data_IF_888990548017
#
_entry.id   IF_888990548017
#
_cell.length_a   1.000
_cell.length_b   1.000
_cell.length_c   1.000
_cell.angle_alpha   90.00
_cell.angle_beta   90.00
_cell.angle_gamma   90.00
#
_symmetry.space_group_name_H-M   'P 1'
#
loop_
_entity.id
_entity.type
_entity.pdbx_description
1 polymer ?
#
# COMPACT_ATOMS: atom_id res chain seq x y z
N UNK A 1 20.11 -19.66 -5.44
CA UNK A 1 20.04 -18.41 -5.08
C UNK A 1 19.39 -18.16 -3.64
N UNK A 2 20.58 -17.55 -3.16
CA UNK A 2 20.34 -17.69 -1.45
C UNK A 2 19.34 -15.96 -1.55
N UNK A 3 18.07 -16.67 -0.86
CA UNK A 3 17.20 -15.43 -0.16
C UNK A 3 18.11 -14.78 1.10
N UNK A 4 18.15 -13.37 0.62
CA UNK A 4 19.09 -12.60 1.51
C UNK A 4 17.86 -12.19 2.41
N UNK A 5 17.20 -12.57 3.56
CA UNK A 5 16.37 -12.31 4.37
C UNK A 5 16.83 -10.64 4.81
N UNK A 6 16.37 -9.27 3.86
CA UNK A 6 16.75 -7.82 4.74
C UNK A 6 16.19 -7.57 5.86
N UNK A 7 16.70 -7.64 6.91
CA UNK A 7 15.94 -7.09 8.21
C UNK A 7 15.70 -5.45 7.58
N UNK A 8 14.69 -5.03 7.98
CA UNK A 8 14.30 -3.55 7.95
C UNK A 8 15.23 -2.89 8.82
N UNK A 9 15.70 -1.74 8.00
CA UNK A 9 16.71 -0.77 8.78
C UNK A 9 16.31 0.42 9.33
N UNK A 10 14.93 0.73 9.02
CA UNK A 10 14.04 1.60 9.15
C UNK A 10 12.72 1.58 10.13
N UNK A 11 12.91 2.34 11.11
CA UNK A 11 11.16 2.05 11.58
C UNK A 11 10.12 2.17 10.82
N UNK A 12 9.98 3.10 9.37
CA UNK A 12 8.83 2.91 8.69
C UNK A 12 8.63 1.91 7.40
N UNK A 13 9.67 0.63 7.45
CA UNK A 13 9.71 -0.18 6.56
C UNK A 13 8.35 -1.14 6.69
N UNK A 14 7.59 -1.47 5.43
CA UNK A 14 6.09 -1.73 5.60
C UNK A 14 6.30 -3.21 5.79
N UNK A 15 5.35 -3.74 6.82
CA UNK A 15 5.40 -5.24 7.89
C UNK A 15 5.41 -6.05 6.28
N UNK A 16 6.14 -6.95 5.96
CA UNK A 16 5.87 -7.77 5.18
C UNK A 16 4.45 -9.31 5.57
N UNK A 17 3.99 -10.05 5.31
CA UNK A 17 3.16 -10.62 5.42
C UNK A 17 3.25 -11.90 4.63
N UNK A 18 4.01 -12.91 4.38
CA UNK A 18 4.59 -13.95 3.17
C UNK A 18 5.59 -13.40 2.51
N UNK A 19 5.23 -12.65 1.64
CA UNK A 19 5.40 -11.70 0.41
C UNK A 19 4.55 -10.83 -0.05
N UNK A 20 3.33 -10.14 1.08
CA UNK A 20 3.16 -8.88 0.48
C UNK A 20 2.93 -8.05 1.64
N UNK A 21 3.10 -6.57 1.34
CA UNK A 21 2.91 -5.61 2.35
C UNK A 21 1.32 -5.75 3.65
N UNK A 22 1.43 -5.55 4.41
CA UNK A 22 0.35 -5.11 4.96
C UNK A 22 -0.70 -4.57 4.42
N UNK A 23 -0.42 -3.38 4.37
CA UNK A 23 -1.29 -2.90 3.43
C UNK A 23 -2.22 -3.12 2.10
N UNK A 24 -0.88 -4.10 1.59
CA UNK A 24 -1.90 -4.81 0.43
C UNK A 24 -2.48 -5.95 0.68
N UNK A 25 -2.41 -6.66 1.76
CA UNK A 25 -3.19 -8.04 2.16
C UNK A 25 -4.52 -7.92 2.47
N UNK A 26 -4.63 -6.43 3.73
CA UNK A 26 -6.08 -6.22 4.16
C UNK A 26 -6.83 -6.17 3.17
N UNK A 27 -6.93 -5.39 2.56
CA UNK A 27 -7.95 -4.75 1.20
C UNK A 27 -8.04 -5.99 0.11
N UNK A 28 -7.21 -6.74 0.05
CA UNK A 28 -7.49 -8.28 -0.89
C UNK A 28 -8.15 -9.41 0.11
N UNK A 29 -8.05 -9.58 1.27
CA UNK A 29 -8.24 -10.25 2.20
C UNK A 29 -10.19 -9.41 2.38
N UNK A 30 -10.32 -8.48 2.52
CA UNK A 30 -11.72 -7.91 2.60
C UNK A 30 -12.40 -8.42 1.10
N UNK A 31 -11.61 -8.44 0.34
CA UNK A 31 -12.69 -8.74 -1.22
C UNK A 31 -12.88 -9.82 -1.07
N UNK A 32 -12.01 -10.77 -0.56
CA UNK A 32 -12.34 -12.09 -0.88
C UNK A 32 -13.50 -12.91 0.03
N UNK A 33 -13.67 -12.23 1.13
CA UNK A 33 -14.53 -12.27 2.28
C UNK A 33 -15.80 -11.52 1.82
N UNK A 34 -15.57 -10.41 1.31
CA UNK A 34 -17.22 -9.97 0.73
C UNK A 34 -17.54 -10.57 -0.83
N UNK A 35 -16.63 -11.50 -1.40
CA UNK A 35 -16.99 -12.31 -2.79
C UNK A 35 -17.83 -13.36 -2.32
N UNK A 36 -16.94 -14.13 -1.10
CA UNK A 36 -17.69 -15.20 -0.60
C UNK A 36 -19.39 -15.14 0.02
N UNK A 37 -19.63 -13.66 0.39
CA UNK A 37 -20.91 -13.65 1.41
C UNK A 37 -21.66 -13.14 0.19
N UNK A 38 -21.28 -12.81 -0.80
CA UNK A 38 -22.37 -12.00 -2.14
C UNK A 38 -22.01 -13.08 -2.85
N UNK A 39 -21.40 -13.94 -2.51
CA UNK A 39 -21.81 -15.20 -4.02
C UNK A 39 -21.08 -14.84 -5.13
N UNK A 40 -20.07 -13.46 -4.86
CA UNK A 40 -19.67 -12.52 -6.07
C UNK A 40 -18.39 -13.17 -5.99
N UNK A 41 -17.17 -14.38 -6.34
CA UNK A 41 -16.44 -15.01 -6.01
C UNK A 41 -15.49 -14.52 -7.20
N UNK A 42 -16.16 -14.65 -8.41
CA UNK A 42 -15.21 -14.08 -9.50
C UNK A 42 -15.05 -12.96 -9.49
N UNK A 43 -16.16 -11.93 -9.50
CA UNK A 43 -15.99 -10.12 -9.43
C UNK A 43 -14.65 -9.74 -8.22
N UNK A 44 -14.99 -10.43 -7.40
CA UNK A 44 -14.21 -10.27 -5.94
C UNK A 44 -12.72 -10.55 -6.18
N UNK A 45 -12.15 -11.73 -7.19
CA UNK A 45 -10.90 -12.07 -7.39
C UNK A 45 -9.99 -11.35 -8.52
N UNK A 46 -11.17 -10.80 -9.58
CA UNK A 46 -11.01 -9.83 -10.75
C UNK A 46 -10.59 -8.63 -10.03
N UNK A 47 -11.36 -8.35 -9.14
CA UNK A 47 -10.99 -6.48 -8.64
C UNK A 47 -9.69 -7.04 -7.50
N UNK A 48 -9.48 -8.07 -6.67
CA UNK A 48 -8.20 -8.53 -5.71
C UNK A 48 -6.76 -8.24 -6.84
N UNK A 49 -6.85 -9.09 -7.77
CA UNK A 49 -5.98 -8.77 -9.26
C UNK A 49 -5.34 -7.37 -9.31
N UNK A 50 -6.59 -7.23 -9.64
CA UNK A 50 -6.37 -5.53 -10.27
C UNK A 50 -5.87 -4.91 -8.78
N UNK A 51 -6.34 -4.71 -7.93
CA UNK A 51 -5.55 -3.80 -7.01
C UNK A 51 -4.21 -4.45 -6.57
N UNK A 52 -3.97 -5.73 -6.24
CA UNK A 52 -2.68 -6.10 -6.41
C UNK A 52 -1.80 -5.64 -7.41
N UNK A 53 -2.17 -5.12 -8.44
CA UNK A 53 -1.03 -4.53 -9.49
C UNK A 53 -0.81 -3.50 -9.61
N UNK A 54 -2.17 -2.42 -9.65
CA UNK A 54 -1.97 -1.19 -9.36
C UNK A 54 -1.46 -0.64 -8.29
N UNK A 55 -1.43 -1.43 -6.75
CA UNK A 55 -1.07 -1.25 -5.84
C UNK A 55 1.02 -1.53 -5.90
N UNK A 56 1.17 -2.64 -6.28
CA UNK A 56 2.39 -2.86 -6.84
C UNK A 56 3.07 -2.08 -7.74
N UNK A 57 2.45 -1.80 -8.73
CA UNK A 57 2.86 -0.80 -9.65
C UNK A 57 3.62 0.28 -8.87
N UNK A 58 2.64 1.01 -7.92
CA UNK A 58 2.65 2.05 -7.09
C UNK A 58 3.84 1.69 -6.13
N UNK A 59 3.84 1.07 -5.40
CA UNK A 59 5.15 0.39 -4.46
C UNK A 59 6.26 0.54 -5.03
N UNK A 60 6.48 -0.01 -6.37
CA UNK A 60 7.47 -0.26 -7.12
C UNK A 60 8.60 1.32 -7.50
N UNK A 61 7.39 2.12 -8.29
CA UNK A 61 7.67 3.55 -8.98
C UNK A 61 7.92 4.73 -7.99
N UNK A 62 6.61 4.89 -7.01
CA UNK A 62 6.73 5.93 -6.07
C UNK A 62 7.02 5.49 -4.41
N UNK A 63 7.34 6.56 -4.25
CA UNK A 63 7.70 6.65 -2.38
C UNK A 63 6.34 6.36 -1.40
N UNK A 64 7.09 5.64 -0.80
CA UNK A 64 5.56 5.70 0.15
C UNK A 64 4.86 6.84 0.92
N UNK A 65 3.50 6.40 0.95
CA UNK A 65 2.40 7.66 0.80
C UNK A 65 2.15 8.41 -0.80
N UNK A 66 2.88 8.25 -1.43
CA UNK A 66 2.54 9.01 -2.88
C UNK A 66 1.42 9.29 -3.13
N UNK A 67 0.76 8.16 -3.21
CA UNK A 67 -1.00 7.85 -3.38
C UNK A 67 -1.80 8.87 -2.28
N UNK A 68 -1.74 8.64 -1.01
CA UNK A 68 -1.90 9.80 0.16
C UNK A 68 -1.75 10.69 -0.24
N UNK A 69 -0.68 11.41 -0.39
CA UNK A 69 -0.10 13.05 -0.76
C UNK A 69 -0.81 13.37 -1.95
N UNK A 70 -1.36 12.40 -3.03
CA UNK A 70 -1.72 12.78 -4.25
C UNK A 70 -3.00 13.12 -4.07
N UNK A 71 -4.01 12.04 -3.34
CA UNK A 71 -5.26 12.34 -2.67
C UNK A 71 -5.47 13.67 -2.47
N UNK A 72 -4.23 13.99 -1.23
CA UNK A 72 -4.35 15.64 -0.83
C UNK A 72 -4.09 16.32 -1.40
N UNK A 73 -3.02 16.54 -2.61
CA UNK A 73 -3.32 17.35 -3.35
C UNK A 73 -4.28 17.64 -4.40
N UNK A 74 -4.98 16.40 -4.62
CA UNK A 74 -6.19 16.82 -5.38
C UNK A 74 -7.56 17.57 -4.64
N UNK A 75 -7.49 17.17 -2.70
CA UNK A 75 -8.41 17.65 -2.26
C UNK A 75 -9.00 16.70 -1.80
N UNK A 76 -9.24 15.42 -2.45
CA UNK A 76 -10.34 14.24 -1.95
C UNK A 76 -9.52 13.66 -0.75
N UNK A 77 -8.94 14.01 0.02
CA UNK A 77 -8.54 13.28 1.10
C UNK A 77 -7.68 14.14 2.11
N UNK A 78 -8.11 14.17 3.26
CA UNK A 78 -7.50 15.08 4.39
C UNK A 78 -5.87 14.16 5.10
N UNK A 79 -4.98 15.43 4.70
CA UNK A 79 -3.67 14.84 5.02
C UNK A 79 -4.07 14.51 6.77
N UNK A 80 -3.60 12.82 7.03
CA UNK A 80 -3.18 12.88 8.55
C UNK A 80 -2.40 13.45 9.19
N UNK A 81 -1.29 13.89 8.80
CA UNK A 81 -0.09 14.84 9.23
C UNK A 81 -0.35 15.76 10.25
N UNK A 82 -0.69 15.82 11.36
CA UNK A 82 -0.32 16.70 12.13
C UNK A 82 0.29 17.89 12.03
N UNK A 83 0.33 19.04 12.24
CA UNK A 83 0.99 20.65 11.73
C UNK A 83 2.83 20.22 12.10
N UNK A 84 3.22 19.44 12.93
CA UNK A 84 4.57 19.04 13.27
C UNK A 84 5.02 17.99 12.64
N UNK A 85 4.45 16.76 12.04
CA UNK A 85 5.07 15.97 11.23
C UNK A 85 5.63 16.00 10.20
N UNK A 86 7.39 16.18 9.85
CA UNK A 86 7.92 16.83 9.08
C UNK A 86 7.08 15.75 7.53
N UNK A 87 6.96 16.29 6.46
CA UNK A 87 6.53 15.72 5.53
C UNK A 87 7.77 14.82 4.83
N UNK A 88 7.13 13.26 4.78
CA UNK A 88 7.50 12.55 4.62
C UNK A 88 8.51 12.31 3.15
N UNK A 89 8.05 13.17 2.50
CA UNK A 89 8.29 13.40 0.82
C UNK A 89 9.32 14.24 0.58
N UNK A 90 9.30 15.21 1.73
CA UNK A 90 10.35 16.16 1.23
C UNK A 90 12.10 15.44 2.03
N UNK A 91 11.55 14.10 2.80
CA UNK A 91 12.95 13.80 3.25
C UNK A 91 13.40 12.45 2.25
N UNK A 92 12.19 11.86 1.32
CA UNK A 92 13.03 11.24 0.68
C UNK A 92 13.33 11.62 -1.12
N UNK A 93 12.73 12.67 -1.09
CA UNK A 93 13.23 14.22 -2.81
C UNK A 93 14.37 14.45 -2.87
N UNK A 94 14.87 15.03 -1.34
CA UNK A 94 16.23 15.87 -1.12
C UNK A 94 16.93 14.39 -0.74
N UNK A 95 17.94 14.36 -1.37
CA UNK A 95 18.59 13.25 -1.68
C UNK A 95 20.25 14.15 -2.17
#
# INVERSE_FOLDING_TARGET
>A
MAMTYRIPKKVNDSLLILFFTLEQFIPIAIAVMLGYTFKAAMESMIFAIMYFKITSYFSQNHPRGYVEHMLWYYGIMKLKLGAKTPDPMKKEFIR
#
